data_IF_715399088258
#
_entry.id   IF_715399088258
#
_cell.length_a   1.000
_cell.length_b   1.000
_cell.length_c   1.000
_cell.angle_alpha   90.00
_cell.angle_beta   90.00
_cell.angle_gamma   90.00
#
_symmetry.space_group_name_H-M   'P 1'
#
loop_
_entity.id
_entity.type
_entity.pdbx_description
1 polymer ?
#
# COMPACT_ATOMS: atom_id res chain seq x y z
N UNK A 1 -44.13 33.05 8.60
CA UNK A 1 -43.42 32.13 7.75
C UNK A 1 -41.72 31.17 8.39
N UNK A 2 -42.07 30.25 9.19
CA UNK A 2 -40.82 29.72 10.03
C UNK A 2 -40.13 28.84 9.05
N UNK A 3 -38.82 28.75 8.87
CA UNK A 3 -38.66 27.69 8.39
C UNK A 3 -37.80 26.74 9.20
N UNK A 4 -38.05 25.39 9.78
CA UNK A 4 -37.36 24.96 11.31
C UNK A 4 -36.15 24.33 9.86
N UNK A 5 -35.00 24.69 10.66
CA UNK A 5 -33.91 24.63 10.58
C UNK A 5 -33.31 22.58 10.21
N UNK A 6 -32.71 22.35 8.88
CA UNK A 6 -32.58 20.98 8.97
C UNK A 6 -30.90 20.51 9.56
N UNK A 7 -31.32 20.73 10.75
CA UNK A 7 -30.27 20.18 11.79
C UNK A 7 -30.65 18.75 11.96
N UNK A 8 -30.69 18.04 10.82
CA UNK A 8 -30.84 16.36 11.27
C UNK A 8 -29.28 15.84 11.94
N UNK A 9 -29.26 15.92 13.23
CA UNK A 9 -27.90 15.46 14.14
C UNK A 9 -28.07 13.63 13.52
N UNK A 10 -26.35 13.99 12.94
CA UNK A 10 -26.20 12.67 12.04
C UNK A 10 -26.05 11.62 13.48
N UNK A 11 -27.04 10.37 13.39
CA UNK A 11 -27.31 9.51 14.30
C UNK A 11 -25.72 8.86 14.84
N UNK A 12 -25.93 7.90 16.41
CA UNK A 12 -24.91 7.37 17.09
C UNK A 12 -24.32 6.65 16.02
N UNK A 13 -24.77 6.38 15.07
CA UNK A 13 -24.18 5.04 14.29
C UNK A 13 -23.08 5.85 12.92
N UNK A 14 -23.43 6.81 12.45
CA UNK A 14 -22.59 7.89 11.65
C UNK A 14 -21.43 8.30 12.53
N UNK A 15 -22.07 8.60 13.58
CA UNK A 15 -20.14 9.33 14.67
C UNK A 15 -19.67 7.50 14.92
N UNK A 16 -20.14 6.64 15.00
CA UNK A 16 -19.04 5.83 15.32
C UNK A 16 -18.06 5.38 13.87
N UNK A 17 -19.01 5.02 12.75
CA UNK A 17 -18.48 4.73 11.26
C UNK A 17 -17.65 5.89 11.06
N UNK A 18 -17.56 7.70 11.47
CA UNK A 18 -16.55 8.05 11.15
C UNK A 18 -15.10 8.20 11.97
N UNK A 19 -15.39 7.53 13.30
CA UNK A 19 -14.46 7.49 14.36
C UNK A 19 -13.26 5.58 13.66
N UNK A 20 -13.90 4.92 13.41
CA UNK A 20 -13.83 4.15 12.40
C UNK A 20 -13.04 4.15 11.47
N UNK A 21 -13.47 5.05 10.49
CA UNK A 21 -12.53 5.40 9.10
C UNK A 21 -11.33 5.91 9.64
N UNK A 22 -11.48 7.04 10.53
CA UNK A 22 -10.32 8.24 11.16
C UNK A 22 -9.17 7.59 11.85
N UNK A 23 -10.02 5.89 12.35
CA UNK A 23 -8.67 5.03 12.75
C UNK A 23 -8.12 3.98 11.93
N UNK A 24 -8.74 3.58 11.37
CA UNK A 24 -8.28 3.21 9.77
C UNK A 24 -7.56 3.75 8.78
N UNK A 25 -7.39 4.83 8.76
CA UNK A 25 -6.63 6.01 8.13
C UNK A 25 -5.46 6.41 8.94
N UNK A 26 -5.47 6.63 10.19
CA UNK A 26 -4.36 6.83 10.78
C UNK A 26 -3.52 5.56 11.19
N UNK A 27 -4.20 4.80 11.56
CA UNK A 27 -3.01 3.38 11.19
C UNK A 27 -2.17 3.27 10.06
N UNK A 28 -3.17 3.64 8.84
CA UNK A 28 -2.37 3.22 7.62
C UNK A 28 -1.14 4.14 7.25
N UNK A 29 -1.59 5.85 7.96
CA UNK A 29 -0.63 7.04 7.81
C UNK A 29 0.57 6.68 8.74
N UNK A 30 0.39 6.44 9.72
CA UNK A 30 1.19 5.65 10.66
C UNK A 30 2.29 4.44 10.26
N UNK A 31 1.70 3.67 10.13
CA UNK A 31 2.16 2.46 8.94
C UNK A 31 2.99 2.59 7.75
N UNK A 32 2.26 3.42 7.21
CA UNK A 32 3.28 3.97 5.91
C UNK A 32 4.34 4.77 5.83
N UNK A 33 4.59 5.46 6.96
CA UNK A 33 5.25 6.70 7.55
C UNK A 33 6.32 5.94 8.06
N UNK A 34 5.97 4.81 8.72
CA UNK A 34 6.90 3.50 9.93
C UNK A 34 7.70 3.03 8.58
N UNK A 35 7.02 2.35 7.83
CA UNK A 35 8.19 1.83 6.52
C UNK A 35 8.43 2.54 5.74
N UNK A 36 8.30 4.17 5.68
CA UNK A 36 9.03 5.03 4.53
C UNK A 36 10.25 5.48 5.10
N UNK A 37 9.98 5.51 6.72
CA UNK A 37 11.20 6.19 7.38
C UNK A 37 12.30 4.60 7.62
N UNK A 38 11.53 3.16 7.75
CA UNK A 38 12.54 2.11 7.77
C UNK A 38 13.38 2.11 6.04
N UNK A 39 12.53 2.14 5.16
CA UNK A 39 13.83 2.01 4.16
C UNK A 39 14.19 3.11 4.18
N UNK A 40 13.95 4.26 4.29
CA UNK A 40 15.05 5.89 4.14
C UNK A 40 16.26 5.18 5.21
N UNK A 41 15.64 5.13 6.29
CA UNK A 41 17.17 4.77 7.46
C UNK A 41 18.24 3.64 6.56
N UNK A 42 17.41 2.48 6.41
CA UNK A 42 18.32 1.21 5.64
C UNK A 42 18.89 1.59 4.24
N UNK A 43 18.36 2.40 3.77
CA UNK A 43 18.98 2.88 2.53
C UNK A 43 20.33 4.09 2.60
N UNK A 44 20.17 4.94 3.57
CA UNK A 44 21.12 5.57 4.17
C UNK A 44 21.92 4.95 4.36
N UNK A 45 22.03 4.27 5.68
CA UNK A 45 23.34 3.05 6.03
C UNK A 45 23.89 2.29 5.25
N UNK A 46 23.28 1.88 4.11
CA UNK A 46 24.15 1.14 3.35
C UNK A 46 24.72 1.94 1.86
N UNK A 47 24.12 3.47 1.93
CA UNK A 47 24.37 4.16 0.92
C UNK A 47 26.28 4.91 1.65
N UNK A 48 26.12 4.92 2.96
CA UNK A 48 26.97 5.55 4.09
C UNK A 48 28.48 3.90 4.34
N UNK A 49 27.84 2.95 4.09
CA UNK A 49 28.89 2.06 4.51
C UNK A 49 29.44 1.52 2.53
N UNK A 50 28.41 2.02 1.80
CA UNK A 50 29.02 1.81 0.37
C UNK A 50 30.00 3.01 -0.14
N UNK A 51 29.89 4.08 0.29
CA UNK A 51 30.86 4.97 0.12
C UNK A 51 32.19 4.70 0.63
N UNK A 52 32.45 4.70 1.58
CA UNK A 52 33.84 3.91 2.32
C UNK A 52 34.20 3.19 1.79
N UNK A 53 33.31 1.81 1.78
CA UNK A 53 34.04 0.80 0.98
C UNK A 53 34.98 0.71 -0.56
N UNK A 54 33.60 1.76 -0.96
CA UNK A 54 34.12 2.05 -2.71
C UNK A 54 35.38 2.61 -2.70
N UNK A 55 35.69 3.98 -2.03
CA UNK A 55 36.75 4.64 -2.08
C UNK A 55 38.09 4.02 -1.58
N UNK A 56 37.99 3.22 -0.56
CA UNK A 56 39.55 2.32 -0.10
C UNK A 56 39.37 1.13 -1.71
N UNK A 57 37.98 0.22 -1.84
CA UNK A 57 38.68 -0.35 -2.89
C UNK A 57 39.54 -0.10 -4.21
N UNK A 58 38.99 1.27 -4.47
CA UNK A 58 39.31 2.27 -6.01
C UNK A 58 40.52 2.46 -5.73
N UNK A 59 41.17 2.62 -4.54
CA UNK A 59 42.47 3.76 -4.35
C UNK A 59 43.62 2.31 -4.44
N UNK A 60 42.73 1.54 -3.96
CA UNK A 60 43.44 0.18 -4.51
C UNK A 60 43.74 -0.36 -5.37
N UNK A 61 42.55 -0.35 -6.37
CA UNK A 61 42.53 -0.40 -7.70
C UNK A 61 43.72 0.27 -8.70
N UNK A 62 43.86 1.61 -8.20
CA UNK A 62 44.49 2.55 -8.74
C UNK A 62 46.38 2.56 -8.38
N UNK A 63 46.42 1.75 -7.04
CA UNK A 63 47.84 1.37 -6.78
C UNK A 63 48.35 0.43 -7.02
N UNK A 64 47.51 -0.48 -8.10
CA UNK A 64 47.64 -1.89 -8.39
C UNK A 64 48.12 -1.54 -10.07
N UNK A 65 47.18 -0.76 -10.54
CA UNK A 65 47.35 -0.34 -11.85
C UNK A 65 48.48 0.41 -12.47
N UNK A 66 49.13 1.89 -11.35
CA UNK A 66 50.30 1.86 -11.02
C UNK A 66 51.63 0.99 -10.82
N UNK A 67 51.66 -0.24 -10.16
CA UNK A 67 52.52 -1.59 -9.80
C UNK A 67 52.78 -2.03 -11.37
N UNK A 68 51.47 -2.15 -11.68
CA UNK A 68 51.63 -3.04 -13.51
C UNK A 68 52.21 -1.85 -14.34
N UNK A 69 51.79 -0.57 -14.48
CA UNK A 69 52.45 0.43 -15.23
C UNK A 69 54.08 0.36 -15.08
N UNK A 70 54.82 0.34 -13.67
CA UNK A 70 56.18 1.12 -13.60
C UNK A 70 57.07 -0.53 -13.74
N UNK A 71 55.80 -1.05 -13.50
CA UNK A 71 56.89 -2.91 -13.34
C UNK A 71 57.16 -3.29 -14.70
N UNK A 72 56.08 -3.21 -15.45
CA UNK A 72 55.80 -4.08 -16.92
C UNK A 72 56.67 -3.84 -18.36
N UNK A 73 55.44 -4.12 -19.24
CA UNK A 73 55.91 -3.18 -20.25
C UNK A 73 55.78 -2.05 -20.65
N UNK A 74 57.00 -1.44 -21.24
CA UNK A 74 57.52 0.28 -21.16
C UNK A 74 57.44 0.99 -19.23
N UNK A 75 57.81 -0.18 -18.64
CA UNK A 75 58.07 0.17 -17.16
C UNK A 75 59.49 -0.65 -16.97
N UNK A 76 59.78 -0.17 -15.67
CA UNK A 76 61.17 -0.54 -15.01
C UNK A 76 61.91 -1.68 -15.97
N UNK A 77 60.81 -2.85 -15.63
CA UNK A 77 61.98 -4.24 -16.42
C UNK A 77 62.13 -4.14 -17.92
N UNK A 78 61.35 -3.11 -18.39
CA UNK A 78 61.20 -2.96 -19.65
C UNK A 78 62.88 -2.01 -19.97
N UNK A 79 62.73 -1.01 -19.43
CA UNK A 79 63.82 0.24 -19.58
C UNK A 79 65.28 -0.73 -19.26
N UNK A 80 65.14 -1.54 -17.97
CA UNK A 80 66.55 -2.08 -17.37
C UNK A 80 67.01 -3.25 -18.41
N UNK A 81 66.05 -3.98 -19.56
CA UNK A 81 66.59 -4.99 -20.03
C UNK A 81 66.88 -4.18 -21.39
N UNK A 82 66.57 -3.17 -21.71
CA UNK A 82 66.99 -2.56 -23.03
C UNK A 82 68.32 -1.58 -22.39
N UNK A 83 68.46 -1.03 -21.09
CA UNK A 83 69.70 -0.51 -21.00
C UNK A 83 70.85 -1.29 -20.90
N UNK A 84 70.64 -2.48 -20.71
CA UNK A 84 71.58 -3.84 -20.52
C UNK A 84 72.18 -4.12 -21.48
N UNK A 85 70.81 -4.08 -22.96
CA UNK A 85 71.75 -4.38 -24.04
C UNK A 85 72.14 -3.54 -25.00
N UNK A 86 71.48 -1.94 -25.15
CA UNK A 86 71.86 -0.64 -25.70
C UNK A 86 72.72 0.56 -25.04
N UNK A 87 72.68 0.39 -23.48
CA UNK A 87 73.92 0.93 -22.93
C UNK A 87 73.54 2.38 -23.19
N UNK A 88 72.31 2.50 -23.32
CA UNK A 88 71.73 4.27 -23.78
C UNK A 88 71.37 5.09 -21.97
N UNK A 89 72.70 6.17 -22.08
CA UNK A 89 71.96 6.84 -20.73
C UNK A 89 70.38 7.50 -20.59
N UNK A 90 69.79 7.49 -21.64
CA UNK A 90 68.68 8.50 -21.61
C UNK A 90 67.60 7.41 -20.63
N UNK A 91 67.64 5.95 -20.91
CA UNK A 91 66.67 4.68 -19.60
C UNK A 91 67.72 4.73 -18.73
N UNK A 92 68.42 5.93 -18.06
CA UNK A 92 69.01 5.39 -16.29
C UNK A 92 68.00 6.48 -15.88
N UNK A 93 67.69 7.08 -16.35
CA UNK A 93 66.35 8.44 -15.65
C UNK A 93 64.67 7.67 -15.57
N UNK A 94 64.72 7.12 -16.71
CA UNK A 94 63.08 6.28 -16.58
C UNK A 94 63.61 4.94 -15.22
N UNK A 95 64.44 4.25 -15.43
CA UNK A 95 64.29 2.98 -14.63
C UNK A 95 64.41 4.12 -13.08
N UNK A 96 65.43 4.85 -13.13
CA UNK A 96 65.29 5.72 -11.80
C UNK A 96 63.45 6.17 -11.41
N UNK A 97 63.10 6.94 -12.06
CA UNK A 97 61.58 7.57 -11.68
C UNK A 97 60.84 5.82 -11.77
N UNK A 98 61.17 5.36 -12.34
CA UNK A 98 59.98 4.28 -12.21
C UNK A 98 60.43 3.16 -10.71
N UNK A 99 61.19 3.09 -10.35
CA UNK A 99 62.36 2.47 -9.26
C UNK A 99 61.35 3.45 -7.88
N UNK A 100 61.46 4.63 -8.25
CA UNK A 100 61.01 6.24 -7.01
C UNK A 100 59.72 5.91 -6.91
N UNK A 101 58.65 5.50 -8.05
CA UNK A 101 56.95 5.69 -7.94
C UNK A 101 56.54 4.40 -7.67
N UNK A 102 57.60 3.02 -7.58
CA UNK A 102 57.54 1.71 -7.16
C UNK A 102 56.88 1.95 -5.80
N UNK A 103 58.60 2.21 -5.58
CA UNK A 103 58.92 2.52 -3.67
C UNK A 103 57.84 3.26 -2.82
N UNK A 104 57.44 4.41 -3.54
CA UNK A 104 56.33 5.07 -2.96
C UNK A 104 54.90 4.26 -3.02
N UNK A 105 54.04 3.75 -4.17
CA UNK A 105 53.33 3.00 -4.49
C UNK A 105 53.28 1.91 -3.20
N UNK A 106 54.33 1.40 -3.08
CA UNK A 106 54.28 0.18 -1.98
C UNK A 106 54.30 0.43 -0.83
N UNK A 107 54.86 1.48 -0.38
CA UNK A 107 54.72 2.55 0.75
C UNK A 107 53.88 2.72 0.98
N UNK A 108 52.92 2.94 0.37
CA UNK A 108 51.04 3.94 0.03
C UNK A 108 50.35 2.12 0.50
N UNK A 109 50.45 1.54 -0.43
CA UNK A 109 49.95 -0.04 -0.16
C UNK A 109 50.28 -0.66 1.39
N UNK A 110 51.38 -0.66 1.70
CA UNK A 110 51.49 -1.00 3.00
C UNK A 110 50.69 -0.23 4.40
N UNK A 111 50.13 1.32 4.09
CA UNK A 111 49.53 1.76 5.28
C UNK A 111 48.03 1.53 5.33
N UNK A 112 47.90 0.47 3.87
CA UNK A 112 46.53 -0.20 3.60
C UNK A 112 45.96 -1.37 4.33
N UNK A 113 45.14 -1.39 5.02
CA UNK A 113 44.71 -2.96 5.50
C UNK A 113 44.67 -4.29 4.59
N UNK A 114 45.72 -4.97 4.60
CA UNK A 114 46.00 -6.13 3.61
C UNK A 114 45.80 -7.13 4.38
N UNK A 115 45.89 -8.49 3.61
CA UNK A 115 45.57 -9.43 3.90
C UNK A 115 46.92 -10.57 4.16
N UNK A 116 46.84 -11.27 4.61
CA UNK A 116 48.57 -12.25 4.60
C UNK A 116 49.01 -12.47 3.35
N UNK A 117 47.95 -13.24 2.45
CA UNK A 117 48.83 -13.15 1.07
C UNK A 117 49.08 -12.11 0.67
N UNK A 118 48.26 -10.75 0.75
CA UNK A 118 48.52 -9.83 -0.45
C UNK A 118 49.92 -9.07 0.71
N UNK A 119 49.99 -9.04 1.74
CA UNK A 119 51.24 -8.56 2.89
C UNK A 119 52.64 -9.43 2.21
N UNK A 120 52.64 -11.00 1.76
CA UNK A 120 53.26 -11.74 1.37
C UNK A 120 53.87 -11.26 0.18
N UNK A 121 52.77 -11.12 -1.05
CA UNK A 121 52.62 -10.78 -2.21
C UNK A 121 53.28 -9.17 -2.42
N UNK A 122 53.14 -8.96 -1.53
CA UNK A 122 53.84 -7.06 -1.58
C UNK A 122 55.42 -7.35 -1.25
N UNK A 123 55.56 -7.84 -0.19
CA UNK A 123 57.03 -7.98 -0.28
C UNK A 123 57.75 -9.13 -1.12
N UNK A 124 57.20 -9.97 -1.89
CA UNK A 124 58.09 -10.26 -3.18
C UNK A 124 58.26 -9.34 -3.95
N UNK A 125 56.94 -8.53 -4.77
CA UNK A 125 57.16 -7.81 -5.28
C UNK A 125 58.37 -6.46 -4.73
N UNK A 126 58.23 -5.93 -3.61
CA UNK A 126 59.59 -5.05 -3.10
C UNK A 126 60.46 -6.06 -3.36
N UNK A 127 60.92 -7.30 -2.52
CA UNK A 127 62.09 -8.12 -2.98
C UNK A 127 62.96 -8.00 -3.90
N UNK A 128 61.61 -8.34 -5.18
CA UNK A 128 61.99 -8.13 -7.13
C UNK A 128 62.76 -6.75 -7.61
N UNK A 129 62.01 -5.95 -6.57
CA UNK A 129 62.30 -4.20 -7.01
C UNK A 129 63.43 -3.92 -6.49
N UNK A 130 63.98 -4.39 -5.24
CA UNK A 130 65.32 -4.19 -4.54
C UNK A 130 66.29 -4.64 -5.46
N UNK A 131 65.81 -5.71 -5.70
CA UNK A 131 67.49 -6.63 -6.75
C UNK A 131 67.73 -6.26 -8.05
N UNK A 132 66.59 -5.54 -9.07
CA UNK A 132 66.70 -4.82 -9.83
C UNK A 132 67.30 -3.27 -9.27
N UNK A 133 67.20 -2.93 -8.31
CA UNK A 133 67.76 -2.02 -8.05
C UNK A 133 69.02 -1.85 -7.63
N UNK A 134 69.67 -2.75 -7.04
CA UNK A 134 71.13 -3.33 -7.17
C UNK A 134 71.68 -3.84 -7.97
N UNK A 135 70.95 -4.34 -9.08
CA UNK A 135 71.30 -4.50 -10.35
C UNK A 135 71.88 -3.91 -11.31
N UNK A 136 71.01 -2.33 -11.46
CA UNK A 136 71.24 -1.52 -11.93
C UNK A 136 72.77 -0.77 -11.76
N UNK A 137 73.11 -1.13 -10.28
CA UNK A 137 74.30 -0.63 -10.50
C UNK A 137 75.39 -1.15 -11.07
N UNK A 138 75.21 -2.62 -10.96
CA UNK A 138 76.08 -3.35 -11.46
C UNK A 138 76.27 -3.06 -13.47
N UNK A 139 75.05 -3.05 -14.00
CA UNK A 139 74.52 -2.63 -14.72
C UNK A 139 75.52 -1.13 -15.50
N UNK A 140 75.37 -0.36 -14.93
CA UNK A 140 75.67 1.12 -14.92
C UNK A 140 77.67 0.72 -14.84
N UNK A 141 77.91 -0.09 -14.16
CA UNK A 141 79.42 -0.33 -13.76
C UNK A 141 79.88 -0.82 -15.38
N UNK A 142 79.06 -1.82 -15.71
CA UNK A 142 79.49 -2.98 -17.14
C UNK A 142 79.15 -1.87 -18.32
N UNK A 143 78.55 -0.99 -18.27
CA UNK A 143 78.27 0.06 -19.61
C UNK A 143 79.63 1.22 -19.60
N UNK A 144 80.05 1.69 -18.37
CA UNK A 144 81.30 2.26 -18.35
C UNK A 144 82.73 1.32 -18.42
N UNK A 145 82.50 0.60 -18.03
CA UNK A 145 83.49 -0.40 -18.09
C UNK A 145 83.63 -1.32 -19.86
N UNK A 146 82.75 -1.31 -20.86
CA UNK A 146 82.39 -1.44 -21.78
C UNK A 146 82.21 -3.16 -21.86
N UNK A 147 81.85 -3.73 -21.14
CA UNK A 147 81.65 -5.37 -21.32
C UNK A 147 80.54 -5.43 -22.54
N UNK A 148 80.57 -6.52 -22.60
CA UNK A 148 79.75 -7.74 -23.46
C UNK A 148 78.63 -7.71 -23.13
N UNK A 149 77.18 -7.50 -24.05
CA UNK A 149 76.18 -7.40 -23.57
C UNK A 149 75.60 -8.98 -22.95
N UNK A 150 76.43 -10.16 -23.40
CA UNK A 150 76.00 -11.41 -22.82
C UNK A 150 76.60 -11.57 -21.22
N UNK A 151 77.45 -11.18 -21.16
CA UNK A 151 78.59 -11.01 -19.55
C UNK A 151 77.48 -9.78 -18.97
N UNK A 152 77.46 -8.69 -19.51
CA UNK A 152 76.47 -7.98 -18.61
C UNK A 152 75.08 -8.24 -18.22
N UNK A 153 74.30 -9.31 -19.39
CA UNK A 153 72.97 -9.67 -19.11
C UNK A 153 73.55 -11.37 -18.18
N UNK A 154 74.37 -11.51 -17.98
CA UNK A 154 74.37 -12.79 -17.15
C UNK A 154 75.11 -13.06 -15.50
N UNK A 155 75.18 -11.23 -15.61
CA UNK A 155 75.25 -10.54 -14.40
C UNK A 155 74.39 -10.20 -13.36
N UNK A 156 73.24 -9.59 -14.49
CA UNK A 156 71.99 -9.20 -14.09
C UNK A 156 70.99 -9.47 -13.80
N UNK A 157 70.69 -10.55 -14.59
CA UNK A 157 69.58 -11.68 -14.72
C UNK A 157 69.11 -12.02 -13.86
N UNK A 158 67.40 -11.46 -13.44
CA UNK A 158 66.84 -11.74 -12.66
C UNK A 158 65.56 -12.78 -13.11
N UNK A 159 64.99 -13.76 -12.34
CA UNK A 159 63.44 -14.53 -12.86
C UNK A 159 62.47 -13.42 -12.34
N UNK A 160 62.11 -12.74 -13.00
CA UNK A 160 60.54 -12.20 -13.04
C UNK A 160 59.08 -13.21 -12.50
N UNK A 161 59.09 -14.45 -12.29
CA UNK A 161 58.36 -15.46 -12.60
C UNK A 161 57.66 -14.80 -10.92
N UNK A 162 58.24 -14.89 -9.80
CA UNK A 162 57.42 -14.31 -8.55
C UNK A 162 56.96 -13.33 -8.64
N UNK A 163 57.16 -12.39 -9.21
CA UNK A 163 56.87 -10.87 -9.41
C UNK A 163 56.10 -11.09 -9.98
N UNK A 164 55.63 -11.69 -11.34
CA UNK A 164 54.21 -11.90 -11.63
C UNK A 164 53.25 -12.27 -11.09
N UNK A 165 53.58 -13.42 -10.17
CA UNK A 165 52.75 -14.49 -9.58
C UNK A 165 52.58 -14.07 -8.51
N UNK A 166 53.42 -12.78 -7.43
CA UNK A 166 52.68 -11.60 -6.64
C UNK A 166 51.35 -10.41 -6.67
N UNK A 167 51.61 -10.59 -7.97
CA UNK A 167 51.06 -9.60 -9.13
C UNK A 167 49.83 -9.86 -9.21
N UNK A 168 49.46 -11.20 -9.87
CA UNK A 168 48.37 -12.09 -9.93
C UNK A 168 47.64 -11.90 -8.95
N UNK A 169 48.23 -12.68 -7.45
CA UNK A 169 47.26 -12.60 -6.09
C UNK A 169 47.02 -11.30 -5.88
N UNK A 170 47.59 -10.09 -5.87
CA UNK A 170 47.36 -8.76 -5.74
C UNK A 170 45.56 -8.47 -6.12
N UNK A 171 45.96 -8.83 -7.83
CA UNK A 171 44.77 -8.39 -8.53
C UNK A 171 43.53 -9.33 -8.27
N UNK A 172 43.83 -10.57 -7.84
CA UNK A 172 42.96 -11.74 -7.46
C UNK A 172 42.55 -11.25 -6.48
N UNK A 173 42.58 -11.26 -5.62
CA UNK A 173 42.43 -10.70 -4.43
C UNK A 173 41.55 -9.28 -4.42
N UNK A 174 42.02 -8.45 -4.94
CA UNK A 174 41.22 -7.73 -4.74
C UNK A 174 39.95 -7.68 -6.03
N UNK A 175 39.95 -7.79 -7.25
CA UNK A 175 38.73 -8.58 -8.01
C UNK A 175 37.64 -8.93 -7.48
N UNK A 176 38.38 -10.34 -6.65
CA UNK A 176 37.46 -10.94 -5.96
C UNK A 176 36.81 -10.51 -4.60
N UNK A 177 37.22 -9.49 -4.05
CA UNK A 177 36.63 -8.68 -2.85
C UNK A 177 35.88 -7.29 -3.30
N UNK A 178 36.44 -6.14 -4.33
CA UNK A 178 35.19 -5.62 -5.12
C UNK A 178 34.02 -6.69 -5.54
N UNK A 179 34.04 -7.68 -6.50
CA UNK A 179 33.17 -8.40 -7.11
C UNK A 179 31.92 -8.70 -5.54
N UNK A 180 32.66 -9.37 -4.66
CA UNK A 180 31.56 -9.43 -3.20
C UNK A 180 30.89 -8.81 -2.88
N UNK A 181 31.92 -7.21 -2.80
CA UNK A 181 31.20 -5.61 -2.43
C UNK A 181 29.87 -5.50 -3.42
N UNK A 182 30.68 -5.69 -4.40
CA UNK A 182 29.74 -5.36 -5.72
C UNK A 182 28.03 -6.41 -5.43
N UNK A 183 28.12 -7.00 -5.43
CA UNK A 183 26.93 -8.44 -5.24
C UNK A 183 26.04 -8.10 -3.54
N UNK A 184 27.20 -7.88 -2.84
CA UNK A 184 26.12 -7.27 -1.44
C UNK A 184 25.56 -5.96 -1.47
N UNK A 185 26.23 -5.06 -2.48
CA UNK A 185 25.22 -3.79 -2.93
C UNK A 185 23.89 -4.08 -3.64
N UNK A 186 24.13 -4.92 -4.69
CA UNK A 186 23.19 -5.33 -5.89
C UNK A 186 22.30 -5.85 -4.73
N UNK A 187 22.50 -7.23 -3.92
CA UNK A 187 21.47 -7.54 -2.91
C UNK A 187 20.53 -6.59 -2.20
N UNK A 188 21.37 -5.43 -1.64
CA UNK A 188 20.88 -4.57 -0.69
C UNK A 188 19.66 -3.76 -1.04
N UNK A 189 20.41 -3.04 -2.45
CA UNK A 189 19.03 -1.95 -3.17
C UNK A 189 18.09 -3.32 -3.95
N UNK A 190 17.91 -4.15 -3.94
CA UNK A 190 16.86 -5.31 -4.46
C UNK A 190 16.24 -5.31 -3.37
N UNK A 191 16.33 -5.79 -1.80
CA UNK A 191 15.62 -5.80 -1.10
C UNK A 191 15.20 -4.15 -0.66
N UNK A 192 15.62 -3.44 -0.69
CA UNK A 192 15.20 -1.75 -0.80
C UNK A 192 13.82 -0.94 -1.84
N UNK A 193 14.18 -2.17 -2.79
CA UNK A 193 13.04 -1.87 -4.16
C UNK A 193 11.94 -2.73 -4.00
N UNK A 194 12.13 -4.14 -3.37
CA UNK A 194 10.74 -5.22 -2.94
C UNK A 194 10.06 -4.31 -1.56
N UNK A 195 10.84 -3.64 -1.07
CA UNK A 195 10.53 -2.92 -0.06
C UNK A 195 9.38 -1.62 -0.09
N UNK A 196 9.84 -0.98 -1.28
CA UNK A 196 9.31 -0.02 -2.00
C UNK A 196 8.00 -0.05 -2.68
N UNK A 197 8.12 -1.45 -3.06
CA UNK A 197 7.29 -2.16 -4.15
C UNK A 197 5.95 -2.36 -3.39
N UNK A 198 5.86 -2.98 -2.28
CA UNK A 198 5.15 -3.33 -1.43
C UNK A 198 4.56 -2.54 -0.50
N UNK A 199 5.20 -1.22 -0.47
CA UNK A 199 4.32 -0.10 0.33
C UNK A 199 3.29 0.05 -1.24
N UNK A 200 4.13 1.05 -2.08
CA UNK A 200 3.11 1.69 -2.95
C UNK A 200 2.17 0.14 -3.33
N UNK A 201 2.16 -0.82 -3.41
CA UNK A 201 0.63 -1.95 -3.54
C UNK A 201 0.14 -1.59 -2.67
N UNK A 202 -0.23 -1.18 -1.61
CA UNK A 202 -0.45 -1.12 -0.25
C UNK A 202 -1.85 0.07 -0.52
N UNK A 203 -1.09 1.78 -0.86
CA UNK A 203 -1.81 2.45 -0.94
C UNK A 203 -3.39 2.40 -1.79
N UNK A 204 -3.26 1.79 -2.71
CA UNK A 204 -4.42 1.78 -3.80
C UNK A 204 -5.19 0.98 -3.15
N UNK A 205 -4.70 -0.02 -2.70
CA UNK A 205 -6.03 -1.03 -1.78
C UNK A 205 -6.50 -0.43 -0.88
N UNK A 206 -5.67 0.47 0.19
CA UNK A 206 -6.35 1.51 0.87
C UNK A 206 -7.11 2.58 0.72
N UNK A 207 -7.26 3.24 -0.67
CA UNK A 207 -8.01 4.26 -0.81
C UNK A 207 -9.44 3.24 -1.39
N UNK A 208 -9.03 2.19 -2.29
CA UNK A 208 -10.73 1.46 -2.24
C UNK A 208 -10.95 1.05 -1.31
N UNK A 209 -10.28 0.67 -0.10
CA UNK A 209 -11.33 0.34 1.00
C UNK A 209 -11.78 1.67 1.93
N UNK A 210 -11.10 2.67 1.61
CA UNK A 210 -12.12 3.95 2.18
C UNK A 210 -13.02 3.93 1.48
N UNK A 211 -12.98 4.67 -0.18
CA UNK A 211 -14.21 4.35 -0.92
C UNK A 211 -15.41 3.74 -0.52
N UNK A 212 -14.82 2.24 -0.02
CA UNK A 212 -15.61 0.85 -0.06
C UNK A 212 -16.59 1.14 1.20
N UNK A 213 -15.47 1.71 2.72
CA UNK A 213 -16.78 1.65 3.97
C UNK A 213 -17.64 2.89 3.63
N UNK A 214 -16.71 4.05 3.02
CA UNK A 214 -17.66 5.49 2.97
C UNK A 214 -19.01 5.17 2.01
N UNK A 215 -18.92 4.07 1.12
CA UNK A 215 -20.07 3.83 0.21
C UNK A 215 -20.70 2.71 0.75
N UNK A 216 -20.72 2.35 1.65
CA UNK A 216 -21.21 1.20 2.75
C UNK A 216 -22.41 1.86 3.58
N UNK A 217 -21.72 3.08 4.35
CA UNK A 217 -21.71 3.63 5.50
C UNK A 217 -23.39 4.39 4.86
N UNK A 218 -23.07 4.89 3.85
CA UNK A 218 -24.11 5.87 2.76
C UNK A 218 -25.06 5.21 2.49
N UNK A 219 -24.97 3.86 1.86
CA UNK A 219 -25.86 2.89 1.65
C UNK A 219 -26.84 2.56 2.66
N UNK A 220 -26.05 2.27 3.95
CA UNK A 220 -26.80 1.84 5.15
C UNK A 220 -27.77 2.85 6.13
N UNK A 221 -27.43 4.21 5.98
CA UNK A 221 -27.79 5.14 6.34
C UNK A 221 -28.90 5.55 5.42
N UNK A 222 -28.94 5.84 4.40
CA UNK A 222 -30.11 6.14 3.53
C UNK A 222 -31.35 4.40 3.94
N UNK A 223 -30.67 3.44 3.70
CA UNK A 223 -31.79 2.29 4.32
C UNK A 223 -32.21 2.36 5.78
N UNK A 224 -32.23 2.95 6.41
CA UNK A 224 -32.45 3.40 7.40
C UNK A 224 -33.52 4.27 7.97
N UNK A 225 -32.97 5.30 6.95
CA UNK A 225 -33.91 6.53 6.92
C UNK A 225 -35.29 6.44 6.00
N UNK A 226 -35.09 5.51 5.14
CA UNK A 226 -36.10 4.86 3.77
C UNK A 226 -36.96 4.26 5.16
N UNK A 227 -36.95 3.03 5.64
CA UNK A 227 -37.40 2.41 6.59
C UNK A 227 -38.21 3.42 8.24
N UNK A 228 -37.50 4.34 8.45
CA UNK A 228 -38.00 5.15 9.58
C UNK A 228 -39.40 5.83 9.10
N UNK A 229 -38.85 6.36 7.74
CA UNK A 229 -40.17 6.85 6.96
C UNK A 229 -40.89 6.64 6.79
N UNK A 230 -41.22 5.00 6.79
CA UNK A 230 -42.32 4.09 6.11
C UNK A 230 -42.85 4.14 7.61
N UNK A 231 -42.16 3.43 8.67
CA UNK A 231 -42.75 3.74 9.87
C UNK A 231 -43.49 4.59 10.54
N UNK A 232 -42.91 5.79 10.47
CA UNK A 232 -43.56 7.27 10.46
C UNK A 232 -44.69 7.28 10.30
N UNK A 233 -44.67 6.88 8.84
CA UNK A 233 -46.17 7.49 7.31
C UNK A 233 -46.87 6.39 8.15
N UNK A 234 -46.94 5.11 8.87
CA UNK A 234 -48.18 4.18 9.21
C UNK A 234 -48.48 4.38 10.46
N UNK A 235 -47.57 4.66 11.31
CA UNK A 235 -47.79 5.75 12.47
C UNK A 235 -48.86 6.87 12.28
N UNK A 236 -48.49 7.89 11.66
CA UNK A 236 -49.60 8.71 11.00
C UNK A 236 -50.79 8.41 10.67
N UNK A 237 -50.72 7.55 9.97
CA UNK A 237 -52.23 6.97 9.49
C UNK A 237 -53.28 6.37 10.53
N UNK A 238 -52.35 5.63 11.24
CA UNK A 238 -53.56 4.54 12.65
C UNK A 238 -53.84 5.88 13.30
N UNK A 239 -52.59 6.78 13.62
CA UNK A 239 -52.95 8.06 14.47
C UNK A 239 -54.42 8.86 13.89
N UNK A 240 -54.45 8.93 12.74
CA UNK A 240 -55.06 10.07 12.01
C UNK A 240 -56.58 8.92 11.86
N UNK A 241 -56.39 7.45 11.49
CA UNK A 241 -57.48 6.58 11.91
C UNK A 241 -58.16 6.79 12.91
N UNK A 242 -57.80 6.50 13.94
CA UNK A 242 -58.42 6.58 15.69
C UNK A 242 -58.73 7.73 16.07
N UNK A 243 -58.30 9.18 15.59
CA UNK A 243 -58.96 10.60 15.81
C UNK A 243 -59.66 10.96 14.89
N UNK A 244 -60.22 10.28 13.87
CA UNK A 244 -61.92 10.18 13.17
C UNK A 244 -62.96 10.12 14.27
N UNK A 245 -63.61 11.61 14.56
CA UNK A 245 -64.76 11.20 15.22
C UNK A 245 -65.82 10.95 14.62
N UNK A 246 -65.81 10.54 13.03
CA UNK A 246 -66.84 9.24 12.47
C UNK A 246 -66.29 8.53 13.03
N UNK A 247 -67.52 7.24 13.09
CA UNK A 247 -67.88 5.61 12.79
C UNK A 247 -67.19 5.27 11.55
N UNK A 248 -65.87 4.55 11.66
CA UNK A 248 -64.45 4.18 10.08
C UNK A 248 -64.81 3.10 10.73
N UNK A 249 -64.86 1.83 9.44
CA UNK A 249 -64.68 0.56 9.25
C UNK A 249 -64.09 0.50 7.76
N UNK A 250 -63.37 -0.90 8.45
CA UNK A 250 -62.55 -1.30 6.38
C UNK A 250 -62.87 -2.79 6.95
N UNK A 251 -62.94 -3.20 5.67
CA UNK A 251 -63.85 -4.43 5.49
C UNK A 251 -62.97 -5.11 4.32
N UNK A 252 -62.28 -6.57 4.52
CA UNK A 252 -61.56 -7.45 3.23
C UNK A 252 -62.40 -7.53 2.35
N UNK A 253 -62.28 -8.45 0.91
CA UNK A 253 -62.59 -8.18 -0.39
C UNK A 253 -64.03 -9.39 0.36
N UNK A 254 -64.49 -10.14 0.85
CA UNK A 254 -65.18 -11.31 1.50
C UNK A 254 -66.44 -10.29 2.24
N UNK A 255 -66.12 -8.99 2.52
CA UNK A 255 -66.61 -7.90 3.72
C UNK A 255 -66.66 -8.30 5.13
N UNK A 256 -65.85 -9.11 5.04
CA UNK A 256 -65.42 -9.51 6.82
C UNK A 256 -64.73 -8.01 7.57
N UNK A 257 -64.78 -7.43 8.65
CA UNK A 257 -64.35 -6.67 8.88
C UNK A 257 -62.64 -7.16 10.10
N UNK A 258 -62.10 -6.16 9.19
CA UNK A 258 -60.86 -6.43 9.25
C UNK A 258 -60.03 -5.07 10.48
N UNK A 259 -60.76 -4.03 10.31
CA UNK A 259 -60.40 -2.54 11.26
C UNK A 259 -61.66 -1.73 11.66
N UNK A 260 -61.76 -1.42 12.64
CA UNK A 260 -62.72 -0.29 13.26
C UNK A 260 -61.83 0.79 14.54
N UNK A 261 -62.33 2.38 13.81
CA UNK A 261 -62.04 3.10 14.87
C UNK A 261 -62.15 3.49 16.48
N UNK A 262 -61.95 3.89 17.22
CA UNK A 262 -62.06 4.18 18.63
C UNK A 262 -63.83 4.80 18.20
N UNK A 263 -64.61 5.57 17.40
CA UNK A 263 -65.58 6.23 17.23
C UNK A 263 -66.37 5.50 16.77
N UNK A 264 -66.25 4.42 15.77
CA UNK A 264 -67.21 3.45 15.68
C UNK A 264 -67.53 2.62 16.89
N UNK A 265 -66.92 2.21 17.80
CA UNK A 265 -66.78 1.57 19.29
C UNK A 265 -68.08 2.41 20.00
N UNK A 266 -67.58 3.77 20.20
CA UNK A 266 -68.36 4.70 20.99
C UNK A 266 -69.81 4.76 20.52
N UNK A 267 -70.03 4.80 19.23
CA UNK A 267 -71.28 5.08 18.73
C UNK A 267 -71.76 3.93 18.01
N UNK A 268 -71.66 2.32 18.02
CA UNK A 268 -72.88 1.02 17.63
C UNK A 268 -72.53 0.65 19.37
N UNK A 269 -71.66 1.13 20.14
CA UNK A 269 -71.43 -0.20 21.09
C UNK A 269 -70.51 -1.76 21.26
N UNK A 270 -70.32 -2.13 20.11
CA UNK A 270 -69.59 -3.16 19.85
C UNK A 270 -67.97 -2.98 19.77
N UNK A 271 -67.35 -3.23 20.68
CA UNK A 271 -65.84 -3.51 20.96
C UNK A 271 -64.97 -3.57 19.81
N UNK A 272 -63.55 -3.32 19.39
CA UNK A 272 -63.35 -4.31 17.61
C UNK A 272 -63.62 -5.48 18.25
N UNK A 273 -62.95 -6.28 19.01
CA UNK A 273 -62.89 -7.91 19.31
C UNK A 273 -63.92 -8.39 19.22
N UNK A 274 -65.07 -7.68 19.27
CA UNK A 274 -66.59 -8.08 18.68
C UNK A 274 -66.61 -8.43 17.40
N UNK A 275 -66.27 -7.17 16.33
CA UNK A 275 -66.81 -7.13 15.37
C UNK A 275 -65.63 -7.83 13.98
N UNK A 276 -64.61 -7.42 14.49
CA UNK A 276 -63.31 -7.81 13.97
C UNK A 276 -63.56 -9.59 13.27
N UNK A 277 -63.46 -9.81 11.60
CA UNK A 277 -63.55 -11.15 11.09
C UNK A 277 -65.51 -11.33 11.20
N UNK A 278 -65.90 -9.95 11.57
CA UNK A 278 -67.78 -10.20 11.35
C UNK A 278 -67.98 -9.75 9.72
N UNK A 279 -69.27 -10.17 9.65
CA UNK A 279 -70.07 -9.54 8.27
C UNK A 279 -70.69 -8.45 9.09
N UNK A 280 -70.66 -6.85 8.51
CA UNK A 280 -71.65 -6.04 9.11
C UNK A 280 -73.31 -5.95 8.56
N UNK A 281 -73.78 -6.99 8.08
CA UNK A 281 -74.83 -7.41 8.30
C UNK A 281 -75.24 -7.67 9.64
N UNK A 282 -74.54 -8.03 10.65
CA UNK A 282 -75.14 -8.28 11.84
C UNK A 282 -75.98 -6.98 12.22
N UNK A 283 -75.40 -5.69 11.69
CA UNK A 283 -76.14 -4.48 12.52
C UNK A 283 -77.33 -4.33 11.46
N UNK A 284 -78.33 -5.29 10.70
CA UNK A 284 -79.23 -4.88 10.13
C UNK A 284 -80.33 -4.78 11.43
N UNK A 285 -80.51 -3.40 10.77
CA UNK A 285 -82.07 -3.58 11.56
C UNK A 285 -83.44 -4.72 11.15
N UNK A 286 -83.26 -4.85 9.65
CA UNK A 286 -84.66 -5.83 9.15
C UNK A 286 -85.29 -4.36 8.58
N UNK A 287 -85.36 -2.92 8.55
CA UNK A 287 -85.80 -2.09 8.32
C UNK A 287 -86.16 -1.61 6.40
N UNK A 288 -84.98 -2.24 6.19
CA UNK A 288 -84.54 -2.00 4.35
C UNK A 288 -85.15 -3.59 3.97
N UNK A 289 -85.55 -3.69 2.65
CA UNK A 289 -85.94 -4.93 2.01
C UNK A 289 -84.21 -5.19 0.81
N UNK A 290 -84.37 -6.74 0.52
CA UNK A 290 -83.48 -7.58 -0.32
C UNK A 290 -83.19 -6.38 -1.50
N UNK A 291 -84.23 -5.19 -2.05
CA UNK A 291 -84.30 -4.70 -3.40
C UNK A 291 -83.14 -3.72 -2.67
N UNK A 292 -83.18 -2.99 -1.56
CA UNK A 292 -82.23 -1.71 -1.08
C UNK A 292 -81.36 -2.18 -1.11
N UNK A 293 -80.91 -3.29 -0.67
CA UNK A 293 -79.28 -3.84 -0.67
C UNK A 293 -79.08 -3.79 -1.66
N UNK A 294 -79.40 -4.81 -2.47
CA UNK A 294 -78.53 -4.59 -4.11
C UNK A 294 -78.40 -4.05 -4.53
N UNK A 295 -79.50 -3.11 -4.71
CA UNK A 295 -79.32 -1.68 -5.25
C UNK A 295 -77.91 -1.04 -4.71
N UNK A 296 -77.97 -0.59 -3.49
CA UNK A 296 -76.23 -0.30 -3.29
C UNK A 296 -75.43 -1.42 -3.52
N UNK A 297 -75.19 -2.43 -3.47
CA UNK A 297 -74.32 -3.41 -4.35
C UNK A 297 -73.94 -3.20 -5.56
N UNK A 298 -74.70 -3.20 -6.34
CA UNK A 298 -74.62 -2.00 -7.66
C UNK A 298 -74.01 -1.05 -7.58
N UNK A 299 -74.17 -0.23 -6.95
CA UNK A 299 -73.77 0.83 -7.20
C UNK A 299 -72.33 0.87 -6.73
N UNK A 300 -72.29 0.29 -5.29
CA UNK A 300 -70.84 -0.22 -4.98
C UNK A 300 -69.77 -0.87 -6.59
N UNK A 301 -70.40 -1.93 -6.95
CA UNK A 301 -69.53 -2.50 -7.89
C UNK A 301 -69.83 -1.68 -8.97
N UNK A 302 -70.41 -0.72 -9.44
CA UNK A 302 -70.00 0.05 -11.21
C UNK A 302 -69.46 1.28 -10.48
N UNK A 303 -69.65 2.04 -9.57
CA UNK A 303 -69.31 3.24 -9.41
C UNK A 303 -68.00 3.27 -8.27
N UNK A 304 -67.97 2.01 -7.95
CA UNK A 304 -66.46 2.20 -6.16
C UNK A 304 -67.29 2.95 -5.27
N UNK A 305 -68.31 3.28 -4.79
CA UNK A 305 -68.91 4.34 -3.54
C UNK A 305 -70.09 4.19 -3.57
N UNK A 306 -70.51 4.46 -2.53
CA UNK A 306 -72.03 4.77 -2.19
C UNK A 306 -72.52 5.57 -1.08
N UNK A 307 -73.23 6.13 -1.13
CA UNK A 307 -73.51 7.49 0.18
C UNK A 307 -75.45 7.00 -0.07
N UNK A 308 -75.38 6.85 1.35
CA UNK A 308 -77.06 6.94 1.84
C UNK A 308 -77.37 6.85 3.28
N UNK A 309 -78.83 7.01 3.80
CA UNK A 309 -79.17 6.46 4.99
C UNK A 309 -79.77 5.36 5.10
N UNK A 310 -79.33 4.50 5.89
CA UNK A 310 -79.27 3.30 6.48
C UNK A 310 -79.69 2.83 7.69
N UNK A 311 -80.89 2.06 8.85
CA UNK A 311 -81.20 2.27 9.64
C UNK A 311 -80.41 1.00 10.39
N UNK A 312 -79.29 0.77 11.31
CA UNK A 312 -78.91 -0.05 12.01
C UNK A 312 -79.20 -0.12 13.30
N UNK A 313 -79.12 -1.42 13.77
CA UNK A 313 -78.91 -1.84 15.22
C UNK A 313 -77.80 -1.48 15.85
N UNK A 314 -78.16 -0.91 17.24
CA UNK A 314 -76.64 -1.26 18.32
C UNK A 314 -76.39 -1.91 19.12
N UNK A 315 -75.59 -2.62 19.44
CA UNK A 315 -75.39 -3.65 20.69
C UNK A 315 -76.66 -3.78 21.63
N UNK A 316 -77.01 -2.53 22.43
CA UNK A 316 -78.10 -2.06 23.47
C UNK A 316 -79.55 -3.05 22.21
N UNK A 317 -79.54 -2.89 21.16
CA UNK A 317 -80.74 -3.04 20.20
C UNK A 317 -81.83 -1.96 19.53
N UNK A 318 -81.69 -0.92 20.33
CA UNK A 318 -81.72 0.35 19.67
C UNK A 318 -81.63 0.89 18.23
N UNK A 319 -82.29 0.59 17.45
CA UNK A 319 -82.78 0.99 15.81
C UNK A 319 -82.47 2.80 15.87
N UNK A 320 -81.46 3.14 15.00
CA UNK A 320 -80.98 4.30 14.30
C UNK A 320 -80.60 4.62 13.31
N UNK A 321 -81.16 5.68 12.87
CA UNK A 321 -80.93 5.77 11.38
C UNK A 321 -79.08 6.33 11.40
N UNK A 322 -78.23 5.91 10.69
CA UNK A 322 -76.88 5.83 10.12
C UNK A 322 -76.89 7.01 8.52
N UNK A 323 -76.26 7.94 8.57
CA UNK A 323 -75.72 8.07 7.17
C UNK A 323 -74.26 7.67 6.62
N UNK A 324 -74.31 6.67 6.08
CA UNK A 324 -73.14 5.53 5.37
C UNK A 324 -72.43 5.90 4.19
N UNK A 325 -71.48 6.25 4.03
CA UNK A 325 -70.55 6.30 3.33
C UNK A 325 -69.80 5.19 3.12
N UNK A 326 -69.68 4.42 1.97
CA UNK A 326 -68.76 3.23 1.32
C UNK A 326 -68.48 3.74 0.44
N UNK A 327 -66.88 3.36 0.00
CA UNK A 327 -65.75 3.78 -0.94
C UNK A 327 -64.94 2.33 -0.74
N UNK A 328 -64.79 1.59 -2.17
CA UNK A 328 -64.40 0.48 -2.79
C UNK A 328 -62.30 1.11 -2.32
N UNK A 329 -61.57 0.86 -1.80
CA UNK A 329 -59.94 1.22 -2.09
C UNK A 329 -59.77 0.88 -2.77
N UNK A 330 -58.89 0.96 -4.05
CA UNK A 330 -58.27 0.87 -4.67
C UNK A 330 -56.76 -0.48 -4.09
N UNK A 331 -56.86 -1.74 -4.36
CA UNK A 331 -56.24 -2.98 -3.73
C UNK A 331 -54.71 -2.30 -4.62
N UNK A 332 -53.82 -2.15 -3.90
CA UNK A 332 -52.72 -1.81 -4.77
C UNK A 332 -51.77 -3.17 -4.45
#
# INVERSE_FOLDING_TARGET
MDRPNGNSRAGPMAGIARIVIGVLMLVVVVSGTAISLGTADLLQTVADEWHGQRKLSEHKGQMLAKIRRHMGYGGMIHHFKNFVLRKDPALLGEIQSDLTELNATFAEMAKSSLTGDEVDALGKLQQIVDQYALNLSIAIQASREKWPAEQTDAQVRIDDQPAYKALQILQNTWFAKFNEDTQRFEAVIAEGIYGLRITTAFIPLLVISGFVILWFTQRLTREIAIRKQAEHKLLLAETVFDSISEAAMVTDDANNIIAVNPAFSDITGYSSDEVIGKNPRMFASGQHDATFYQDMWRDLSGDGSWQGVIWNRRRSGQIYPERLSIVKAPVS
#
